data_IF_243911860699
#
_entry.id   IF_243911860699
#
_cell.length_a   1.000
_cell.length_b   1.000
_cell.length_c   1.000
_cell.angle_alpha   90.00
_cell.angle_beta   90.00
_cell.angle_gamma   90.00
#
_symmetry.space_group_name_H-M   'P 1'
#
loop_
_entity.id
_entity.type
_entity.pdbx_description
1 polymer ?
#
# COMPACT_ATOMS: atom_id res chain seq x y z
N UNK A 1 5.80 -4.43 11.52
CA UNK A 1 4.74 -4.72 12.45
C UNK A 1 5.23 -3.61 13.31
N UNK A 2 3.44 -2.72 12.98
CA UNK A 2 3.70 -1.21 13.57
C UNK A 2 3.19 -1.50 15.14
N UNK A 3 3.59 -0.79 15.92
CA UNK A 3 3.46 -0.96 17.30
C UNK A 3 2.05 -0.66 17.68
N UNK A 4 1.26 -1.26 18.38
CA UNK A 4 0.10 -0.98 19.01
C UNK A 4 -0.11 0.49 19.39
N UNK A 5 1.08 0.68 20.02
CA UNK A 5 0.81 2.13 21.15
C UNK A 5 1.19 3.14 19.78
N UNK A 6 1.72 3.07 18.94
CA UNK A 6 1.81 3.65 17.71
C UNK A 6 0.47 3.78 16.96
N UNK A 7 -0.16 2.70 16.95
CA UNK A 7 -1.24 2.76 16.07
C UNK A 7 -2.06 3.54 16.77
N UNK A 8 -2.78 3.47 18.25
CA UNK A 8 -3.51 4.56 19.18
C UNK A 8 -3.23 5.73 19.10
N UNK A 9 -1.86 6.35 19.29
CA UNK A 9 -1.58 7.58 18.68
C UNK A 9 -1.24 8.14 17.41
N UNK A 10 -1.80 7.73 16.01
CA UNK A 10 -2.16 8.15 15.17
C UNK A 10 -3.57 7.37 14.92
N UNK A 11 -4.23 7.13 15.60
CA UNK A 11 -5.68 6.81 15.61
C UNK A 11 -6.40 7.94 16.04
N UNK A 12 -7.13 8.55 15.06
CA UNK A 12 -8.20 10.03 14.63
C UNK A 12 -9.40 9.34 15.56
N UNK A 13 -9.77 9.57 16.51
CA UNK A 13 -10.55 8.65 17.24
C UNK A 13 -11.96 9.68 16.31
N UNK A 14 -12.30 10.42 16.06
CA UNK A 14 -13.17 11.19 15.44
C UNK A 14 -13.50 10.46 13.88
N UNK A 15 -12.38 9.50 13.04
CA UNK A 15 -12.95 8.87 12.02
C UNK A 15 -13.82 7.63 12.70
N UNK A 16 -14.85 7.25 12.33
CA UNK A 16 -15.56 5.97 12.56
C UNK A 16 -15.22 5.23 11.68
N UNK A 17 -15.53 3.75 12.70
CA UNK A 17 -15.25 2.07 11.35
C UNK A 17 -15.88 2.57 9.94
N UNK A 18 -17.27 2.74 10.71
CA UNK A 18 -18.63 2.94 9.18
C UNK A 18 -17.66 3.51 7.91
N UNK A 19 -17.19 4.75 8.05
CA UNK A 19 -16.34 5.57 7.17
C UNK A 19 -15.30 4.87 6.55
N UNK A 20 -14.41 4.29 7.06
CA UNK A 20 -13.28 3.58 7.07
C UNK A 20 -13.90 2.10 6.01
N UNK A 21 -14.72 1.25 6.16
CA UNK A 21 -15.32 0.61 5.51
C UNK A 21 -15.52 1.08 4.15
N UNK A 22 -16.26 2.31 4.32
CA UNK A 22 -17.00 3.03 3.11
C UNK A 22 -16.03 3.36 2.05
N UNK A 23 -14.57 4.05 2.38
CA UNK A 23 -13.48 4.07 2.29
C UNK A 23 -12.74 2.58 1.57
N UNK A 24 -13.08 1.89 2.12
CA UNK A 24 -12.23 0.29 1.59
C UNK A 24 -13.27 -0.14 0.54
N UNK A 25 -14.09 0.12 0.76
CA UNK A 25 -15.47 -0.27 0.11
C UNK A 25 -15.74 0.04 -1.37
N UNK A 26 -15.28 1.57 -1.75
CA UNK A 26 -15.27 2.53 -2.89
C UNK A 26 -13.78 2.51 -3.57
N UNK A 27 -12.85 2.47 -2.94
CA UNK A 27 -11.03 3.06 -3.43
C UNK A 27 -10.39 2.45 -2.69
N UNK A 28 -10.67 1.45 -1.68
CA UNK A 28 -9.78 0.36 -1.41
C UNK A 28 -9.57 -0.93 -1.71
N UNK A 29 -8.90 -1.76 -1.22
CA UNK A 29 -8.66 -3.50 -1.21
C UNK A 29 -9.09 -3.91 -0.03
N UNK A 30 -10.03 -5.18 -0.12
CA UNK A 30 -9.89 -5.96 1.11
C UNK A 30 -8.89 -6.74 1.00
N UNK A 31 -8.08 -6.79 0.11
CA UNK A 31 -6.56 -7.93 0.15
C UNK A 31 -5.55 -6.76 0.89
N UNK A 32 -4.85 -7.39 1.77
CA UNK A 32 -3.59 -6.36 2.29
C UNK A 32 -2.34 -6.83 1.65
N UNK A 33 -2.37 -7.48 0.66
CA UNK A 33 -1.34 -7.67 0.17
C UNK A 33 -1.59 -7.19 -1.57
N UNK A 34 -2.82 -6.34 -1.84
CA UNK A 34 -3.32 -5.43 -3.07
C UNK A 34 -2.06 -4.86 -3.36
N UNK A 35 -1.18 -5.04 -4.71
CA UNK A 35 -0.81 -4.02 -5.24
C UNK A 35 -1.42 -3.26 -6.70
N UNK A 36 -1.29 -1.83 -7.00
CA UNK A 36 -2.07 -1.71 -8.43
C UNK A 36 -0.51 -0.72 -8.57
N UNK A 37 -0.09 -1.27 -9.92
CA UNK A 37 0.92 -0.62 -10.67
C UNK A 37 0.32 0.00 -12.18
N UNK A 38 0.54 1.51 -12.21
CA UNK A 38 -0.26 2.21 -13.20
C UNK A 38 1.25 3.17 -13.82
N UNK A 39 0.99 2.88 -15.47
CA UNK A 39 2.36 3.73 -16.26
C UNK A 39 1.28 5.24 -16.80
N UNK A 40 1.57 6.34 -16.41
CA UNK A 40 0.51 6.90 -16.74
C UNK A 40 -0.73 7.06 -16.88
N UNK A 41 -1.47 6.33 -17.67
CA UNK A 41 -2.92 6.34 -17.71
C UNK A 41 -3.18 5.23 -17.58
N UNK A 42 -2.46 4.13 -18.05
CA UNK A 42 -2.20 2.90 -18.30
C UNK A 42 -2.18 1.63 -16.63
N UNK A 43 -2.93 0.50 -16.31
CA UNK A 43 -3.27 -0.21 -15.53
C UNK A 43 -1.87 -1.34 -15.96
N UNK A 44 -0.97 -2.09 -15.32
CA UNK A 44 -0.23 -3.06 -15.11
C UNK A 44 -0.36 -3.88 -14.63
N UNK A 45 -0.67 -5.18 -15.72
CA UNK A 45 -0.80 -6.02 -15.03
C UNK A 45 0.22 -6.79 -14.13
N UNK A 46 0.32 -7.16 -12.74
CA UNK A 46 0.97 -7.79 -12.47
C UNK A 46 0.79 -9.35 -11.73
N UNK A 47 1.53 -10.45 -11.34
CA UNK A 47 1.21 -11.41 -10.78
C UNK A 47 0.51 -10.93 -9.15
N UNK A 48 -0.23 -11.65 -8.70
CA UNK A 48 -0.70 -11.49 -7.51
C UNK A 48 -0.02 -11.73 -6.39
N UNK A 49 0.70 -10.84 -5.78
CA UNK A 49 1.37 -11.54 -4.48
C UNK A 49 0.89 -12.63 -3.43
N UNK A 50 1.35 -13.55 -2.86
CA UNK A 50 0.89 -14.53 -2.35
C UNK A 50 1.84 -14.20 -0.95
N UNK A 51 2.94 -13.16 -0.51
CA UNK A 51 3.61 -13.12 0.70
C UNK A 51 4.13 -11.63 0.76
N UNK A 52 4.28 -11.13 2.02
CA UNK A 52 4.63 -9.45 1.76
C UNK A 52 5.76 -9.35 0.89
N UNK A 53 7.09 -10.60 0.86
CA UNK A 53 8.45 -10.83 0.56
C UNK A 53 8.10 -10.57 -0.88
N UNK A 54 7.35 -11.22 -1.80
CA UNK A 54 7.05 -11.21 -3.29
C UNK A 54 5.88 -9.55 -3.67
N UNK A 55 5.16 -8.87 -2.37
CA UNK A 55 4.78 -8.34 -2.25
C UNK A 55 5.99 -6.59 -2.24
N UNK A 56 7.05 -6.94 -1.82
CA UNK A 56 7.88 -5.96 -1.70
C UNK A 56 8.90 -6.43 -3.15
N UNK A 57 9.43 -7.21 -3.43
CA UNK A 57 10.02 -7.45 -4.15
C UNK A 57 9.40 -6.61 -5.59
N UNK A 58 7.59 -7.02 -6.03
CA UNK A 58 6.77 -6.20 -7.40
C UNK A 58 7.07 -4.61 -6.86
N UNK A 59 6.84 -4.29 -5.71
CA UNK A 59 7.42 -2.60 -5.36
C UNK A 59 8.46 -2.05 -5.66
N UNK A 60 9.29 -2.96 -5.67
CA UNK A 60 10.69 -2.22 -5.66
C UNK A 60 11.40 -2.33 -7.32
N UNK A 61 10.50 -3.50 -8.36
CA UNK A 61 10.24 -3.26 -9.70
C UNK A 61 9.90 -2.35 -10.44
N UNK A 62 9.07 -1.64 -9.64
CA UNK A 62 7.85 -1.22 -10.16
C UNK A 62 8.48 0.55 -9.55
N UNK A 63 8.83 0.72 -8.86
CA UNK A 63 9.84 2.12 -7.73
C UNK A 63 10.43 3.34 -9.02
N UNK A 64 10.19 4.05 -9.23
CA UNK A 64 10.84 5.25 -10.00
C UNK A 64 10.33 5.38 -11.38
N UNK A 65 9.82 4.11 -12.36
CA UNK A 65 9.06 4.33 -13.33
C UNK A 65 7.29 4.24 -13.43
N UNK A 66 6.66 3.54 -12.52
CA UNK A 66 5.28 3.68 -12.12
C UNK A 66 4.90 4.12 -11.26
N UNK A 67 3.50 4.56 -11.16
CA UNK A 67 2.77 4.60 -9.92
C UNK A 67 2.32 3.42 -9.29
N UNK A 68 3.03 2.86 -8.03
CA UNK A 68 1.98 1.57 -7.38
C UNK A 68 1.61 2.26 -6.26
N UNK A 69 0.21 1.69 -5.65
CA UNK A 69 -0.23 1.85 -4.75
C UNK A 69 -0.31 -0.02 -3.93
N UNK A 70 -0.44 0.33 -2.74
CA UNK A 70 -0.19 -0.66 -1.95
C UNK A 70 -1.56 -0.84 -0.41
N UNK A 71 -2.02 -2.38 -0.44
CA UNK A 71 -2.06 -2.92 0.38
C UNK A 71 -4.05 -2.11 0.74
N UNK A 72 -4.54 -2.35 1.53
CA UNK A 72 -5.92 -1.88 2.02
C UNK A 72 -6.72 -0.32 1.38
N UNK A 73 -5.52 0.34 2.07
CA UNK A 73 -5.93 1.80 1.33
C UNK A 73 -5.80 2.33 -0.13
N UNK A 74 -4.79 1.25 -0.63
CA UNK A 74 -4.26 1.59 -1.85
C UNK A 74 -3.06 2.58 -1.78
N UNK A 75 -2.22 2.97 -0.29
CA UNK A 75 -1.73 3.98 -0.50
C UNK A 75 -0.09 4.19 -1.58
N UNK A 76 -0.10 4.83 -1.80
CA UNK A 76 1.32 5.10 -2.63
C UNK A 76 2.64 4.60 -2.04
N UNK A 77 3.16 3.17 -2.76
CA UNK A 77 4.73 3.32 -1.65
C UNK A 77 5.47 4.16 -2.11
N UNK A 78 5.87 5.13 -2.91
CA UNK A 78 6.37 5.56 -3.57
C UNK A 78 6.70 7.44 -2.70
N UNK A 79 5.78 7.01 -2.06
CA UNK A 79 5.30 8.39 -1.35
C UNK A 79 6.39 9.33 0.13
N UNK A 80 7.36 9.92 0.03
CA UNK A 80 8.53 10.44 0.53
C UNK A 80 10.13 9.56 0.74
N UNK A 81 9.85 8.42 -0.22
CA UNK A 81 11.27 7.65 -0.80
C UNK A 81 11.87 8.55 -2.07
N UNK A 82 12.97 8.14 -1.96
CA UNK A 82 13.80 8.53 -3.34
C UNK A 82 14.29 7.87 -4.29
N UNK A 83 14.75 6.67 -3.16
CA UNK A 83 15.20 4.89 -3.88
C UNK A 83 14.96 4.15 -3.18
N UNK A 84 14.42 2.64 -4.08
CA UNK A 84 13.96 1.45 -3.60
C UNK A 84 14.66 0.86 -2.87
N UNK A 85 15.14 1.00 -2.34
CA UNK A 85 16.53 0.16 -1.33
C UNK A 85 15.85 0.67 -0.33
N UNK A 86 15.33 1.98 0.22
CA UNK A 86 14.82 2.20 1.32
C UNK A 86 13.78 1.90 1.59
N UNK A 87 12.99 0.68 1.43
CA UNK A 87 11.84 -0.06 1.48
C UNK A 87 12.36 -1.27 2.15
N UNK A 88 12.08 -1.14 3.38
CA UNK A 88 12.71 -2.47 4.21
C UNK A 88 11.19 -3.29 4.26
N UNK A 89 11.82 -4.87 4.50
CA UNK A 89 10.78 -5.58 4.35
C UNK A 89 9.98 -5.77 5.83
N UNK A 90 9.80 -4.69 7.06
CA UNK A 90 9.07 -4.61 8.14
C UNK A 90 8.50 -3.65 7.59
N UNK A 91 7.09 -4.01 7.17
CA UNK A 91 5.86 -3.84 7.13
C UNK A 91 5.04 -4.17 8.59
#
# INVERSE_FOLDING_TARGET
>A
MVDAALIKQCADSSLQPALVEQFIARAGSQDPLAITVRSGNRLVLVPKPTTPEEALALIRDNLGRNTVRVGVTQYPAGLGIVEAGQLKPEM
#
